data_IF_362061160751
#
_entry.id   IF_362061160751
#
_cell.length_a   1.000
_cell.length_b   1.000
_cell.length_c   1.000
_cell.angle_alpha   90.00
_cell.angle_beta   90.00
_cell.angle_gamma   90.00
#
_symmetry.space_group_name_H-M   'P 1'
#
loop_
_entity.id
_entity.type
_entity.pdbx_description
1 polymer ?
#
# COMPACT_ATOMS: atom_id res chain seq x y z
N UNK A 1 -23.97 -12.17 -2.80
CA UNK A 1 -22.46 -11.36 -3.32
C UNK A 1 -23.12 -11.17 -4.57
N UNK A 2 -22.53 -9.58 -5.40
CA UNK A 2 -22.58 -9.61 -6.61
C UNK A 2 -22.28 -11.02 -7.36
N UNK A 3 -22.82 -11.67 -8.57
CA UNK A 3 -22.43 -12.50 -9.61
C UNK A 3 -21.11 -11.67 -10.29
N UNK A 4 -21.45 -10.37 -10.33
CA UNK A 4 -20.42 -9.98 -11.34
C UNK A 4 -19.39 -9.14 -10.07
N UNK A 5 -17.68 -9.08 -10.46
CA UNK A 5 -17.25 -8.63 -9.58
C UNK A 5 -17.01 -7.06 -10.47
N UNK A 6 -16.73 -5.90 -9.68
CA UNK A 6 -16.52 -4.74 -10.47
C UNK A 6 -14.73 -4.80 -10.55
N UNK A 7 -14.62 -4.95 -11.85
CA UNK A 7 -13.67 -5.22 -12.24
C UNK A 7 -12.62 -4.02 -12.67
N UNK A 8 -13.19 -3.18 -12.65
CA UNK A 8 -12.78 -1.42 -12.24
C UNK A 8 -12.02 -1.24 -11.13
N UNK A 9 -12.77 -1.87 -9.99
CA UNK A 9 -12.08 -2.06 -8.75
C UNK A 9 -11.04 -2.68 -8.50
N UNK A 10 -11.01 -3.86 -9.07
CA UNK A 10 -10.20 -4.85 -8.98
C UNK A 10 -8.48 -4.49 -9.70
N UNK A 11 -9.05 -3.75 -11.14
CA UNK A 11 -7.84 -3.59 -11.30
C UNK A 11 -7.24 -2.42 -10.85
N UNK A 12 -8.16 -1.43 -9.94
CA UNK A 12 -7.39 -0.04 -9.38
C UNK A 12 -6.53 -0.84 -8.07
N UNK A 13 -7.14 -1.74 -8.08
CA UNK A 13 -6.30 -2.61 -6.72
C UNK A 13 -5.42 -3.17 -7.10
N UNK A 14 -5.07 -3.72 -7.69
CA UNK A 14 -4.11 -4.88 -8.55
C UNK A 14 -3.25 -3.39 -8.94
N UNK A 15 -3.71 -2.67 -9.45
CA UNK A 15 -2.75 -1.64 -10.33
C UNK A 15 -1.77 -0.94 -8.72
N UNK A 16 -2.33 -0.89 -8.03
CA UNK A 16 -2.05 -0.38 -6.57
C UNK A 16 -0.94 -1.24 -5.97
N UNK A 17 -1.09 -2.10 -6.10
CA UNK A 17 -0.25 -2.99 -5.57
C UNK A 17 0.59 -3.73 -6.54
N UNK A 18 0.64 -3.35 -7.77
CA UNK A 18 1.57 -4.11 -8.61
C UNK A 18 3.10 -3.31 -8.62
N UNK A 19 3.56 -2.50 -7.78
CA UNK A 19 4.33 -2.25 -7.51
C UNK A 19 5.21 -2.46 -6.42
N UNK A 20 6.98 -2.93 -6.51
CA UNK A 20 7.53 -3.30 -5.43
C UNK A 20 7.72 -2.40 -3.91
N UNK A 21 8.27 -1.38 -4.71
CA UNK A 21 7.96 -0.09 -3.59
C UNK A 21 6.57 -0.09 -2.88
N UNK A 22 5.45 0.63 -3.48
CA UNK A 22 4.00 0.27 -2.76
C UNK A 22 4.06 -0.68 -2.00
N UNK A 23 4.32 -2.17 -2.57
CA UNK A 23 4.28 -3.34 -1.52
C UNK A 23 5.48 -3.10 -0.26
N UNK A 24 6.30 -2.85 -0.43
CA UNK A 24 7.11 -2.50 0.25
C UNK A 24 6.47 -1.30 1.58
N UNK A 25 6.02 -0.30 1.36
CA UNK A 25 5.19 0.84 1.53
C UNK A 25 4.14 0.06 2.99
N UNK A 26 2.76 -0.66 2.18
CA UNK A 26 2.06 -1.40 2.79
C UNK A 26 2.87 -2.44 3.99
N UNK A 27 3.58 -2.84 4.01
CA UNK A 27 4.62 -3.83 4.01
C UNK A 27 5.13 -3.40 5.35
N UNK A 28 5.52 -2.04 5.62
CA UNK A 28 6.51 -1.06 6.95
C UNK A 28 5.28 -0.79 7.40
N UNK A 29 4.19 -0.14 7.04
CA UNK A 29 3.02 0.20 7.70
C UNK A 29 2.40 -0.79 8.54
N UNK A 30 2.27 -2.33 8.17
CA UNK A 30 1.53 -3.14 8.84
C UNK A 30 2.31 -3.60 9.83
N UNK A 31 4.09 -3.52 9.46
CA UNK A 31 4.85 -4.10 10.52
C UNK A 31 5.10 -3.38 11.87
N UNK A 32 4.78 -1.67 11.81
CA UNK A 32 4.61 -0.66 12.55
C UNK A 32 3.54 -0.76 13.78
N UNK A 33 3.67 -0.50 14.83
CA UNK A 33 2.36 -0.48 15.88
C UNK A 33 2.12 0.83 15.66
N UNK A 34 2.55 1.92 15.53
CA UNK A 34 2.20 3.21 15.32
C UNK A 34 1.88 3.90 14.02
N UNK A 35 0.91 4.09 13.31
CA UNK A 35 1.31 5.32 12.19
C UNK A 35 2.33 5.68 11.94
N UNK A 36 3.18 6.00 11.03
CA UNK A 36 4.45 6.33 9.93
C UNK A 36 4.04 7.67 9.41
N UNK A 37 5.06 8.66 10.32
CA UNK A 37 5.51 9.93 9.13
C UNK A 37 5.77 10.15 7.89
N UNK A 38 5.39 10.35 6.82
CA UNK A 38 5.62 9.98 5.33
C UNK A 38 7.01 10.26 5.37
N UNK A 39 7.98 11.37 6.15
CA UNK A 39 9.37 11.31 5.85
C UNK A 39 9.86 10.30 6.83
N UNK A 40 9.44 9.57 7.42
CA UNK A 40 9.92 8.51 7.81
C UNK A 40 10.04 7.15 7.20
N UNK A 41 9.38 7.11 6.68
CA UNK A 41 8.81 6.07 5.37
C UNK A 41 9.90 6.18 3.98
N UNK A 42 10.19 7.65 3.81
CA UNK A 42 11.22 8.15 3.30
C UNK A 42 11.85 7.61 2.89
N UNK A 43 12.78 8.27 4.47
CA UNK A 43 14.17 8.30 4.93
C UNK A 43 14.52 6.31 4.47
N UNK A 44 13.66 5.70 5.05
CA UNK A 44 13.82 4.21 5.19
C UNK A 44 14.14 3.53 3.91
N UNK A 45 13.48 4.16 3.16
CA UNK A 45 13.45 4.02 1.62
C UNK A 45 14.33 4.41 0.95
N UNK A 46 15.45 5.42 1.01
CA UNK A 46 16.15 6.28 0.22
C UNK A 46 15.61 6.75 -0.14
N UNK A 47 14.10 7.44 -0.89
CA UNK A 47 13.77 7.96 -1.92
C UNK A 47 13.53 9.53 -1.06
N UNK A 48 12.76 10.30 -2.12
CA UNK A 48 12.66 12.07 -2.19
C UNK A 48 11.06 11.63 -1.36
N UNK A 49 10.96 12.78 -0.93
CA UNK A 49 9.51 13.17 -0.52
C UNK A 49 8.62 12.89 -1.62
N UNK A 50 8.55 13.62 -2.81
CA UNK A 50 7.60 13.34 -4.00
C UNK A 50 7.79 12.15 -4.30
N UNK A 51 8.51 11.15 -4.53
CA UNK A 51 8.54 9.98 -5.09
C UNK A 51 7.36 9.46 -4.07
N UNK A 52 8.03 9.09 -3.21
CA UNK A 52 6.87 8.61 -2.27
C UNK A 52 5.69 9.17 -1.90
N UNK A 53 5.10 10.39 -2.06
CA UNK A 53 4.42 10.64 -2.27
C UNK A 53 2.97 10.67 -3.42
N UNK A 54 4.20 10.31 -4.14
CA UNK A 54 2.78 10.00 -5.51
C UNK A 54 2.66 8.11 -5.43
N UNK A 55 3.52 7.44 -4.83
CA UNK A 55 3.10 6.38 -4.34
C UNK A 55 1.84 6.12 -3.00
N UNK A 56 2.56 6.71 -2.49
CA UNK A 56 1.54 7.18 -0.90
C UNK A 56 -0.04 7.50 -1.93
N UNK A 57 -0.39 8.54 -2.84
CA UNK A 57 -1.80 8.33 -3.32
C UNK A 57 -2.36 7.45 -4.19
N UNK A 58 -1.43 7.09 -4.47
CA UNK A 58 -1.68 5.86 -5.33
C UNK A 58 -2.54 4.80 -4.53
N UNK A 59 -1.65 3.98 -3.39
CA UNK A 59 -2.42 3.34 -2.24
C UNK A 59 -3.96 4.04 -1.71
N UNK A 60 -3.32 5.65 -1.69
CA UNK A 60 -4.98 6.04 -0.84
C UNK A 60 -5.74 5.92 -1.91
N UNK A 61 -5.79 6.49 -3.06
CA UNK A 61 -6.84 6.20 -4.03
C UNK A 61 -7.29 5.34 -4.05
N UNK A 62 -6.66 4.21 -3.79
CA UNK A 62 -6.92 2.66 -3.87
C UNK A 62 -7.63 2.36 -2.58
N UNK A 63 -7.66 2.77 -1.45
CA UNK A 63 -8.43 2.70 -0.43
C UNK A 63 -7.28 1.46 0.23
N UNK A 64 -5.92 1.94 0.34
CA UNK A 64 -4.89 0.77 1.05
C UNK A 64 -4.41 1.28 2.00
N UNK A 65 -4.43 2.40 1.72
CA UNK A 65 -3.60 2.89 3.22
C UNK A 65 -4.96 4.80 3.60
N UNK A 66 -4.31 5.14 4.96
CA UNK A 66 -5.24 6.14 4.65
C UNK A 66 -3.82 7.29 5.54
N UNK A 67 -4.08 8.63 4.77
CA UNK A 67 -3.10 9.62 5.40
C UNK A 67 -4.01 10.69 6.27
N UNK A 68 -3.26 10.70 7.22
CA UNK A 68 -3.32 11.77 8.19
C UNK A 68 -3.02 13.26 8.52
N UNK A 69 -3.25 14.48 8.33
CA UNK A 69 -2.68 15.49 8.75
C UNK A 69 -2.67 16.04 9.90
N UNK A 70 -0.92 15.49 10.83
CA UNK A 70 -1.04 16.39 11.96
C UNK A 70 0.17 17.04 11.85
N UNK A 71 -0.40 18.88 12.55
CA UNK A 71 0.38 19.45 12.19
C UNK A 71 1.32 19.72 10.97
N UNK A 72 1.89 19.61 10.49
CA UNK A 72 2.54 20.06 9.69
C UNK A 72 2.67 18.88 8.75
N UNK A 73 2.80 17.12 8.90
CA UNK A 73 3.21 16.07 8.79
C UNK A 73 2.14 15.11 8.55
N UNK A 74 2.33 14.53 7.16
CA UNK A 74 1.46 13.74 7.18
C UNK A 74 2.03 12.45 7.67
N UNK A 75 0.64 11.75 8.19
CA UNK A 75 0.92 10.37 8.45
C UNK A 75 0.01 9.13 8.44
N UNK A 76 0.88 7.95 8.20
CA UNK A 76 -0.04 6.99 7.19
C UNK A 76 -0.40 5.95 8.07
N UNK A 77 -0.97 5.33 7.37
CA UNK A 77 -2.18 3.95 8.24
C UNK A 77 -2.49 3.37 7.53
N UNK A 78 -2.43 1.73 7.61
CA UNK A 78 -2.69 0.51 6.38
C UNK A 78 -3.83 0.42 6.58
N UNK A 79 -4.58 -0.13 5.65
CA UNK A 79 -5.98 -0.64 5.49
C UNK A 79 -6.03 -1.85 5.30
N UNK A 80 -6.79 -2.88 6.27
CA UNK A 80 -7.06 -4.12 5.51
C UNK A 80 -5.47 -4.95 5.52
N UNK A 81 -4.40 -4.58 5.90
CA UNK A 81 -3.46 -5.43 5.97
C UNK A 81 -3.06 -6.49 6.07
N UNK A 82 -4.57 -7.51 6.80
CA UNK A 82 -4.21 -8.80 6.68
C UNK A 82 -4.37 -9.78 5.33
N UNK A 83 -5.74 -8.78 4.72
CA UNK A 83 -5.71 -9.02 2.98
C UNK A 83 -4.74 -8.70 2.31
N UNK A 84 -4.30 -7.90 2.46
CA UNK A 84 -2.63 -7.28 1.54
C UNK A 84 -1.81 -8.90 1.75
N UNK A 85 -1.58 -9.11 2.87
CA UNK A 85 -0.64 -10.17 3.71
C UNK A 85 -1.10 -11.13 2.67
N UNK A 86 -2.54 -11.56 2.64
CA UNK A 86 -2.82 -12.47 1.89
C UNK A 86 -2.92 -12.94 0.38
N UNK A 87 -2.65 -11.76 0.23
CA UNK A 87 -2.54 -11.67 -1.46
C UNK A 87 -1.17 -11.84 -1.56
N UNK A 88 -0.03 -11.25 -0.93
CA UNK A 88 1.25 -11.37 -1.11
C UNK A 88 1.50 -12.95 -1.45
N UNK A 89 1.28 -13.20 -0.12
CA UNK A 89 1.46 -14.89 -0.40
C UNK A 89 0.71 -15.73 -1.18
N UNK A 90 -0.57 -15.42 -1.54
CA UNK A 90 -1.44 -16.08 -2.53
C UNK A 90 -0.23 -16.05 -4.10
N UNK A 91 0.18 -14.82 -4.46
CA UNK A 91 0.76 -14.51 -5.63
C UNK A 91 2.28 -15.41 -5.88
N UNK A 92 2.64 -16.11 -4.94
CA UNK A 92 3.51 -16.54 -4.90
C UNK A 92 3.49 -18.33 -5.53
N UNK A 93 2.39 -18.47 -5.55
CA UNK A 93 1.79 -19.66 -5.87
C UNK A 93 1.86 -19.52 -7.77
N UNK A 94 1.42 -18.47 -8.28
CA UNK A 94 1.44 -17.94 -9.40
C UNK A 94 3.27 -19.00 -10.53
N UNK A 95 3.91 -17.95 -9.19
CA UNK A 95 5.26 -18.03 -9.85
C UNK A 95 5.95 -19.56 -9.42
N UNK A 96 5.62 -20.13 -8.62
CA UNK A 96 5.62 -21.48 -8.95
C UNK A 96 5.54 -22.42 -9.61
N UNK A 97 4.38 -22.16 -10.37
CA UNK A 97 3.94 -22.68 -11.67
C UNK A 97 4.68 -22.18 -13.41
N UNK A 98 5.52 -21.21 -13.10
CA UNK A 98 5.84 -21.07 -14.02
C UNK A 98 7.49 -22.45 -14.45
#
# INVERSE_FOLDING_TARGET
>A
MSSSADLNVASTTFNALGNPVRLRILLMLMDSKKPLHITAVASNLKMDYAGVYRHVEVLRDAGLLQVYEVGRSRVLSPMSGEVVRDLIAKSESFAKKR
#
